data_IF_125967581712
#
_entry.id   IF_125967581712
#
_cell.length_a   1.000
_cell.length_b   1.000
_cell.length_c   1.000
_cell.angle_alpha   90.00
_cell.angle_beta   90.00
_cell.angle_gamma   90.00
#
_symmetry.space_group_name_H-M   'P 1'
#
loop_
_entity.id
_entity.type
_entity.pdbx_description
1 polymer ?
#
# COMPACT_ATOMS: atom_id res chain seq x y z
N UNK A 1 -34.80 9.22 9.02
CA UNK A 1 -33.83 8.53 8.93
C UNK A 1 -33.46 7.95 7.97
N UNK A 2 -34.62 6.98 7.37
CA UNK A 2 -34.44 6.42 5.82
C UNK A 2 -34.25 7.24 4.88
N UNK A 3 -35.01 8.70 4.70
CA UNK A 3 -34.71 9.75 3.69
C UNK A 3 -33.22 10.32 3.79
N UNK A 4 -32.83 10.48 4.66
CA UNK A 4 -31.26 11.23 4.85
C UNK A 4 -31.03 9.96 4.50
N UNK A 5 -30.83 8.96 4.77
CA UNK A 5 -30.01 7.70 4.52
C UNK A 5 -29.71 7.30 2.60
N UNK A 6 -31.29 7.50 2.55
CA UNK A 6 -31.49 7.36 0.83
C UNK A 6 -30.61 8.56 0.14
N UNK A 7 -30.75 9.95 0.61
CA UNK A 7 -29.98 11.15 -0.30
C UNK A 7 -28.74 10.95 -0.06
N UNK A 8 -28.57 9.91 1.31
CA UNK A 8 -26.41 10.03 1.27
C UNK A 8 -26.07 8.99 -0.05
N UNK A 9 -26.89 7.85 0.59
CA UNK A 9 -26.39 6.54 -0.42
C UNK A 9 -26.93 6.98 -2.39
N UNK A 10 -27.50 7.98 -2.36
CA UNK A 10 -28.18 8.89 -4.32
C UNK A 10 -26.84 9.59 -4.26
N UNK A 11 -26.17 9.86 -3.34
CA UNK A 11 -24.68 11.28 -3.40
C UNK A 11 -23.53 10.51 -3.32
N UNK A 12 -23.47 9.38 -2.93
CA UNK A 12 -22.20 8.16 -3.17
C UNK A 12 -22.24 7.63 -4.08
N UNK A 13 -23.39 7.12 -4.96
CA UNK A 13 -23.64 6.60 -5.91
C UNK A 13 -23.53 7.36 -7.41
N UNK A 14 -23.64 8.88 -6.91
CA UNK A 14 -23.21 9.19 -8.10
C UNK A 14 -21.89 10.09 -8.21
N UNK A 15 -21.19 10.21 -6.83
CA UNK A 15 -20.15 10.02 -6.84
C UNK A 15 -18.95 9.47 -7.23
N UNK A 16 -19.43 7.80 -7.23
CA UNK A 16 -19.00 6.87 -7.31
C UNK A 16 -18.55 7.08 -8.97
N UNK A 17 -20.06 6.65 -9.57
CA UNK A 17 -20.32 6.68 -10.91
C UNK A 17 -19.02 8.06 -11.86
N UNK A 18 -19.21 9.22 -11.15
CA UNK A 18 -18.42 10.43 -12.32
C UNK A 18 -16.92 10.05 -11.68
N UNK A 19 -16.47 9.50 -10.69
CA UNK A 19 -15.13 9.02 -10.27
C UNK A 19 -14.88 8.05 -11.46
N UNK A 20 -15.60 6.99 -11.49
CA UNK A 20 -15.34 5.86 -12.32
C UNK A 20 -15.36 5.94 -13.79
N UNK A 21 -16.27 6.62 -14.26
CA UNK A 21 -16.67 6.89 -15.38
C UNK A 21 -15.83 8.23 -16.12
N UNK A 22 -15.29 8.99 -15.37
CA UNK A 22 -15.06 9.97 -15.98
C UNK A 22 -13.76 10.31 -15.50
N UNK A 23 -13.35 10.50 -14.00
CA UNK A 23 -12.00 10.98 -13.58
C UNK A 23 -11.19 9.70 -13.91
N UNK A 24 -11.60 8.53 -13.47
CA UNK A 24 -10.43 7.50 -13.34
C UNK A 24 -9.89 7.11 -15.01
N UNK A 25 -10.79 7.25 -15.65
CA UNK A 25 -10.14 6.90 -17.34
C UNK A 25 -9.47 7.73 -17.37
N UNK A 26 -9.68 9.92 -17.54
CA UNK A 26 -8.58 10.49 -17.73
C UNK A 26 -7.28 10.64 -16.90
N UNK A 27 -6.87 10.18 -15.70
CA UNK A 27 -6.35 9.51 -14.52
C UNK A 27 -5.32 8.54 -14.67
N UNK A 28 -5.95 7.38 -15.64
CA UNK A 28 -5.18 6.18 -16.54
C UNK A 28 -4.81 6.63 -18.21
N UNK A 29 -5.41 7.48 -18.89
CA UNK A 29 -4.22 8.28 -19.68
C UNK A 29 -3.32 9.07 -18.96
N UNK A 30 -3.68 9.70 -18.54
CA UNK A 30 -2.19 10.22 -18.38
C UNK A 30 -1.14 9.50 -17.82
N UNK A 31 -1.24 8.79 -16.58
CA UNK A 31 -0.43 7.66 -16.44
C UNK A 31 0.28 7.08 -17.54
N UNK A 32 -0.53 6.51 -18.54
CA UNK A 32 -0.34 5.69 -19.58
C UNK A 32 0.53 6.46 -20.85
N UNK A 33 0.43 7.65 -20.77
CA UNK A 33 1.21 8.49 -21.45
C UNK A 33 2.54 8.66 -20.60
N UNK A 34 2.74 8.79 -19.49
CA UNK A 34 3.75 8.92 -18.91
C UNK A 34 4.81 7.48 -19.13
N UNK A 35 4.13 6.35 -18.46
CA UNK A 35 4.50 5.07 -19.10
C UNK A 35 5.16 5.18 -20.88
N UNK A 36 4.40 5.23 -21.81
CA UNK A 36 5.09 5.56 -23.20
C UNK A 36 5.91 6.48 -23.30
N UNK A 37 6.20 7.51 -22.46
CA UNK A 37 7.04 8.25 -22.72
C UNK A 37 8.50 7.59 -21.92
N UNK A 38 8.07 6.95 -20.60
CA UNK A 38 9.43 6.01 -20.45
C UNK A 38 9.59 5.01 -20.77
N UNK A 39 8.88 4.43 -21.42
CA UNK A 39 9.36 3.15 -22.18
C UNK A 39 10.04 3.72 -23.90
N UNK A 40 10.17 4.67 -24.11
CA UNK A 40 10.75 4.81 -25.71
C UNK A 40 11.81 5.61 -25.10
N UNK A 41 12.43 5.78 -23.82
CA UNK A 41 13.75 6.36 -23.34
C UNK A 41 14.32 4.53 -23.05
N UNK A 42 13.51 3.71 -22.71
CA UNK A 42 14.21 2.46 -22.54
C UNK A 42 14.47 1.66 -23.89
N UNK A 43 13.69 1.64 -25.30
CA UNK A 43 13.66 1.75 -26.23
C UNK A 43 15.17 2.55 -26.91
N UNK A 44 15.47 3.72 -26.85
CA UNK A 44 16.36 4.30 -27.22
C UNK A 44 18.12 3.44 -26.56
N UNK A 45 17.41 3.44 -25.21
CA UNK A 45 18.68 2.04 -25.22
C UNK A 45 18.99 1.32 -25.63
N UNK A 46 18.30 0.49 -26.23
CA UNK A 46 18.28 -0.65 -27.02
C UNK A 46 18.92 -0.27 -28.15
N UNK A 47 18.49 0.76 -28.87
CA UNK A 47 19.01 1.58 -30.32
C UNK A 47 20.49 2.16 -30.08
N UNK A 48 20.37 2.65 -29.00
CA UNK A 48 22.18 3.00 -28.83
C UNK A 48 22.99 2.09 -28.27
N UNK A 49 22.72 0.74 -28.01
CA UNK A 49 23.74 -0.27 -27.81
C UNK A 49 23.91 -0.27 -26.44
N UNK A 50 25.12 -1.05 -26.57
CA UNK A 50 25.60 -0.85 -25.12
C UNK A 50 26.39 -1.65 -24.67
N UNK A 51 26.67 -2.47 -23.53
CA UNK A 51 26.88 -3.55 -22.79
C UNK A 51 25.78 -4.27 -22.76
N UNK A 52 26.53 -6.23 -23.28
CA UNK A 52 25.26 -7.20 -23.06
C UNK A 52 24.11 -6.88 -22.09
N UNK A 53 24.65 -6.46 -20.88
CA UNK A 53 23.88 -6.68 -19.31
C UNK A 53 22.71 -5.46 -19.47
N UNK A 54 23.33 -4.06 -20.19
CA UNK A 54 22.99 -3.08 -20.14
C UNK A 54 21.93 -3.20 -21.32
N UNK A 55 22.18 -4.11 -22.52
CA UNK A 55 21.02 -4.38 -23.44
C UNK A 55 19.34 -5.22 -22.71
N UNK A 56 20.05 -6.32 -22.04
CA UNK A 56 19.33 -7.35 -21.60
C UNK A 56 18.45 -6.75 -20.26
N UNK A 57 19.00 -5.92 -20.21
CA UNK A 57 17.91 -5.10 -18.36
C UNK A 57 17.24 -4.24 -19.41
N UNK A 58 17.77 -3.17 -20.44
CA UNK A 58 16.89 -2.20 -21.22
C UNK A 58 15.49 -2.90 -21.93
N UNK A 59 15.97 -3.95 -22.79
CA UNK A 59 14.92 -4.98 -23.02
C UNK A 59 13.65 -5.35 -22.05
N UNK A 60 14.19 -6.17 -21.02
CA UNK A 60 12.93 -6.45 -19.72
C UNK A 60 11.97 -5.40 -19.01
N UNK A 61 12.88 -3.65 -18.92
CA UNK A 61 12.04 -2.93 -18.74
C UNK A 61 11.02 -2.55 -19.92
N UNK A 62 11.82 -2.34 -21.31
CA UNK A 62 10.86 -2.16 -22.10
C UNK A 62 9.38 -2.91 -22.10
N UNK A 63 10.20 -4.49 -22.04
CA UNK A 63 8.14 -5.22 -22.03
C UNK A 63 7.83 -5.20 -21.12
N UNK A 64 8.54 -5.15 -19.99
CA UNK A 64 7.74 -4.55 -18.09
C UNK A 64 6.78 -3.61 -18.36
N UNK A 65 7.51 -2.04 -18.80
CA UNK A 65 6.68 -1.28 -19.63
C UNK A 65 5.33 -1.78 -20.46
N UNK A 66 5.28 -2.20 -21.14
CA UNK A 66 4.61 -2.67 -22.26
C UNK A 66 3.60 -3.51 -21.85
N UNK A 67 4.05 -4.29 -20.98
CA UNK A 67 2.42 -5.12 -20.09
C UNK A 67 2.39 -4.45 -19.25
N UNK A 68 3.34 -3.39 -18.75
CA UNK A 68 2.37 -3.03 -17.15
C UNK A 68 1.19 -1.89 -18.13
N UNK A 69 1.43 -1.24 -18.93
CA UNK A 69 0.42 -0.36 -19.92
C UNK A 69 -0.63 -1.22 -20.05
N UNK A 70 -0.53 -2.13 -20.62
CA UNK A 70 -1.54 -2.88 -21.32
C UNK A 70 -2.68 -3.36 -20.31
N UNK A 71 -1.87 -3.44 -18.69
CA UNK A 71 -2.66 -4.14 -18.05
C UNK A 71 -3.04 -3.04 -16.61
N UNK A 72 -2.79 -2.06 -16.86
CA UNK A 72 -3.15 -0.86 -15.99
C UNK A 72 -4.42 -0.99 -15.44
N UNK A 73 -5.53 -1.13 -15.82
CA UNK A 73 -7.00 -1.30 -15.43
C UNK A 73 -6.65 -2.25 -14.67
N UNK A 74 -5.98 -3.10 -14.29
CA UNK A 74 -5.66 -4.43 -13.19
C UNK A 74 -5.27 -4.01 -12.42
N UNK A 75 -4.28 -3.31 -11.98
CA UNK A 75 -3.48 -2.54 -11.21
C UNK A 75 -4.62 -2.32 -10.06
N UNK A 76 -5.02 -2.95 -9.00
CA UNK A 76 -6.12 -2.72 -8.10
C UNK A 76 -5.24 -3.61 -6.23
N UNK A 77 -5.53 -2.81 -5.38
CA UNK A 77 -5.33 -3.31 -4.73
C UNK A 77 -5.43 -5.20 -4.26
N UNK A 78 -7.24 -5.32 -4.50
CA UNK A 78 -7.37 -7.17 -4.16
C UNK A 78 -6.35 -7.81 -5.71
N UNK A 79 -6.19 -6.94 -6.55
CA UNK A 79 -5.21 -7.99 -7.39
C UNK A 79 -3.65 -7.75 -7.20
N UNK A 80 -3.38 -6.86 -6.64
CA UNK A 80 -2.13 -6.93 -5.72
C UNK A 80 -2.12 -8.22 -4.83
N UNK A 81 -3.20 -8.13 -3.78
CA UNK A 81 -2.73 -9.00 -2.54
C UNK A 81 -3.16 -10.90 -3.54
N UNK A 82 -3.96 -10.86 -4.36
CA UNK A 82 -4.30 -12.27 -5.01
C UNK A 82 -3.03 -12.44 -6.11
N UNK A 83 -2.01 -11.87 -6.55
CA UNK A 83 -0.70 -11.76 -7.43
C UNK A 83 0.30 -12.48 -6.18
N UNK A 84 -0.06 -11.39 -5.01
CA UNK A 84 1.07 -12.18 -3.96
C UNK A 84 1.04 -12.77 -3.45
N UNK A 85 -0.38 -13.52 -3.36
CA UNK A 85 -0.89 -15.01 -2.62
C UNK A 85 -0.14 -16.31 -3.75
N UNK A 86 -0.53 -15.69 -5.01
CA UNK A 86 0.04 -16.64 -5.95
C UNK A 86 1.24 -16.66 -5.94
N UNK A 87 2.20 -15.69 -6.08
CA UNK A 87 3.64 -15.69 -6.11
C UNK A 87 4.25 -16.39 -4.88
N UNK A 88 4.11 -16.54 -3.58
CA UNK A 88 4.09 -16.96 -2.45
C UNK A 88 3.68 -19.27 -2.75
N UNK A 89 2.73 -19.02 -3.46
CA UNK A 89 1.95 -20.65 -3.41
C UNK A 89 3.07 -20.96 -4.48
N UNK A 90 3.24 -20.58 -5.71
CA UNK A 90 4.04 -20.86 -6.90
C UNK A 90 5.73 -20.65 -6.83
N UNK A 91 6.30 -21.72 -6.81
CA UNK A 91 7.89 -22.01 -6.80
C UNK A 91 8.65 -21.17 -8.36
N UNK A 92 7.97 -21.35 -9.14
CA UNK A 92 8.14 -21.51 -10.81
C UNK A 92 8.32 -19.70 -11.28
N UNK A 93 7.14 -19.43 -10.56
CA UNK A 93 6.87 -17.85 -10.94
C UNK A 93 8.16 -16.96 -9.70
N UNK A 94 8.13 -17.44 -8.65
CA UNK A 94 9.13 -16.69 -7.52
C UNK A 94 10.55 -16.68 -7.98
N UNK A 95 11.17 -17.79 -8.99
CA UNK A 95 12.35 -18.05 -9.28
C UNK A 95 12.30 -17.49 -10.65
N UNK A 96 11.73 -17.58 -12.01
CA UNK A 96 11.93 -16.24 -12.67
C UNK A 96 11.57 -14.50 -12.23
N UNK A 97 10.77 -13.91 -11.42
CA UNK A 97 10.74 -13.07 -10.86
C UNK A 97 12.24 -12.77 -10.37
N UNK A 98 13.56 -13.63 -9.66
CA UNK A 98 14.58 -13.61 -9.19
C UNK A 98 15.57 -13.52 -9.90
N UNK A 99 15.55 -14.29 -11.09
CA UNK A 99 16.16 -14.12 -12.10
C UNK A 99 15.94 -12.76 -13.37
N UNK A 100 14.55 -12.24 -13.40
CA UNK A 100 14.75 -10.70 -13.61
C UNK A 100 15.19 -9.22 -13.09
N UNK A 101 15.46 -9.74 -11.36
CA UNK A 101 15.73 -8.99 -10.74
C UNK A 101 17.49 -8.58 -10.92
N UNK A 102 17.85 -10.24 -10.72
CA UNK A 102 19.20 -10.51 -10.86
C UNK A 102 19.97 -9.46 -12.01
N UNK A 103 19.26 -9.63 -13.60
CA UNK A 103 19.91 -8.81 -14.26
C UNK A 103 19.59 -7.44 -13.83
N UNK A 104 18.78 -6.99 -13.56
CA UNK A 104 19.17 -5.37 -12.64
C UNK A 104 20.25 -5.09 -12.06
N UNK A 105 20.41 -6.14 -10.98
CA UNK A 105 21.86 -5.98 -9.95
C UNK A 105 22.65 -6.08 -10.68
N UNK A 106 22.96 -6.62 -11.85
CA UNK A 106 24.41 -6.43 -12.56
C UNK A 106 24.41 -5.58 -13.31
N UNK A 107 23.37 -4.89 -13.86
CA UNK A 107 23.35 -3.46 -14.90
C UNK A 107 23.61 -2.24 -14.50
N UNK A 108 24.87 -1.68 -14.89
CA UNK A 108 25.61 -0.76 -14.69
C UNK A 108 25.06 0.91 -15.14
N UNK A 109 24.00 0.62 -16.50
CA UNK A 109 23.29 1.59 -16.82
C UNK A 109 22.23 2.74 -15.81
N UNK A 110 22.67 3.15 -15.05
CA UNK A 110 21.68 4.14 -14.30
C UNK A 110 20.56 4.74 -15.13
N UNK A 111 20.56 5.07 -16.51
CA UNK A 111 19.15 5.16 -16.66
C UNK A 111 18.15 4.66 -17.30
N UNK A 112 18.71 3.00 -17.26
CA UNK A 112 18.01 2.15 -17.84
C UNK A 112 17.20 1.56 -15.89
N UNK A 113 17.99 1.81 -14.76
CA UNK A 113 17.78 1.70 -13.60
C UNK A 113 16.84 2.35 -12.92
N UNK A 114 17.11 4.28 -13.34
CA UNK A 114 16.03 5.23 -13.03
C UNK A 114 14.79 5.09 -14.42
N UNK A 115 14.88 4.57 -15.42
CA UNK A 115 13.64 4.01 -15.53
C UNK A 115 12.58 3.33 -14.74
N UNK A 116 13.36 2.32 -14.77
CA UNK A 116 12.51 1.05 -13.60
C UNK A 116 11.89 1.97 -12.60
N UNK A 117 12.40 2.87 -11.55
CA UNK A 117 12.30 3.21 -10.46
C UNK A 117 11.10 4.54 -10.77
N UNK A 118 11.40 5.03 -11.85
CA UNK A 118 10.04 6.61 -12.21
C UNK A 118 8.84 5.12 -12.24
N UNK A 119 8.99 4.21 -13.40
CA UNK A 119 7.99 3.71 -13.74
C UNK A 119 7.45 2.74 -12.43
N UNK A 120 7.93 2.30 -11.76
CA UNK A 120 7.32 2.01 -10.68
C UNK A 120 6.64 2.63 -9.39
N UNK A 121 7.04 4.13 -9.42
CA UNK A 121 6.44 5.41 -8.73
C UNK A 121 4.92 5.72 -10.02
N UNK A 122 5.29 5.82 -10.96
CA UNK A 122 4.23 5.51 -11.94
C UNK A 122 3.02 4.65 -11.18
N UNK A 123 3.31 3.40 -11.27
CA UNK A 123 2.21 2.00 -11.00
C UNK A 123 1.83 2.54 -9.70
N UNK A 124 2.64 2.61 -8.49
CA UNK A 124 1.92 2.98 -7.48
C UNK A 124 0.72 4.42 -7.52
N UNK A 125 1.69 4.86 -8.09
CA UNK A 125 0.11 5.87 -7.91
C UNK A 125 -1.16 5.38 -8.56
N UNK A 126 -1.07 5.00 -9.94
CA UNK A 126 -1.93 4.36 -10.66
C UNK A 126 -2.68 3.15 -9.89
N UNK A 127 -2.07 2.80 -8.97
CA UNK A 127 -2.50 1.78 -8.20
C UNK A 127 -3.62 2.24 -7.13
N UNK A 128 -3.11 3.11 -6.84
CA UNK A 128 -3.63 4.12 -5.19
C UNK A 128 -5.23 4.70 -5.77
N UNK A 129 -4.99 5.17 -7.66
CA UNK A 129 -6.47 5.53 -8.06
C UNK A 129 -7.24 4.88 -8.76
N UNK A 130 -6.63 3.58 -9.03
CA UNK A 130 -7.78 2.67 -9.28
C UNK A 130 -7.97 2.07 -8.14
N UNK A 131 -7.72 2.15 -6.95
CA UNK A 131 -8.30 1.55 -5.49
C UNK A 131 -8.92 2.78 -4.81
N UNK A 132 -9.00 3.71 -4.77
CA UNK A 132 -9.41 4.94 -3.93
C UNK A 132 -10.85 5.05 -3.86
N UNK A 133 -11.72 4.80 -4.67
CA UNK A 133 -13.24 4.35 -4.17
C UNK A 133 -13.23 3.45 -3.21
N UNK A 134 -12.21 2.51 -3.58
CA UNK A 134 -12.48 1.01 -2.27
C UNK A 134 -11.83 1.38 -1.10
N UNK A 135 -10.96 2.60 -0.58
CA UNK A 135 -10.21 3.23 -0.12
C UNK A 135 -11.62 3.95 1.04
N UNK A 136 -12.25 4.76 0.21
CA UNK A 136 -12.84 5.90 0.44
C UNK A 136 -14.21 5.37 0.84
N UNK A 137 -14.65 3.43 0.83
CA UNK A 137 -15.87 3.22 1.41
C UNK A 137 -15.37 2.40 2.28
N UNK A 138 -13.95 2.01 2.90
CA UNK A 138 -12.89 1.60 3.96
C UNK A 138 -12.76 2.37 4.83
N UNK A 139 -13.26 4.11 4.67
CA UNK A 139 -13.04 4.60 5.37
C UNK A 139 -13.92 5.03 6.95
N UNK A 140 -15.17 4.94 6.45
CA UNK A 140 -15.57 4.59 8.06
C UNK A 140 -15.43 3.59 9.05
N UNK A 141 -15.30 2.22 8.14
CA UNK A 141 -14.93 1.00 8.83
C UNK A 141 -13.41 1.03 9.70
N UNK A 142 -12.41 2.19 9.15
CA UNK A 142 -10.79 1.91 9.71
C UNK A 142 -11.45 3.17 10.64
N UNK A 143 -11.81 3.86 10.54
CA UNK A 143 -12.13 5.10 11.81
C UNK A 143 -12.91 5.00 12.99
N UNK A 144 -13.90 3.68 12.90
CA UNK A 144 -14.57 2.83 13.32
C UNK A 144 -13.72 2.27 14.32
N UNK A 145 -12.66 0.86 13.72
CA UNK A 145 -12.03 0.01 14.30
C UNK A 145 -10.61 1.22 15.55
N UNK A 146 -10.06 2.21 14.58
CA UNK A 146 -9.34 2.95 15.57
C UNK A 146 -9.51 3.83 16.46
N UNK A 147 -11.39 3.94 16.67
CA UNK A 147 -11.84 4.70 17.40
C UNK A 147 -11.82 4.01 18.92
N UNK A 148 -12.21 2.24 18.39
CA UNK A 148 -12.38 1.13 19.60
C UNK A 148 -10.89 1.10 20.38
N UNK A 149 -10.15 1.10 19.36
CA UNK A 149 -8.37 0.85 19.85
C UNK A 149 -7.93 1.82 20.58
N UNK A 150 -8.02 3.11 20.90
CA UNK A 150 -8.35 4.25 21.19
C UNK A 150 -9.06 4.43 22.52
N UNK A 151 -10.19 3.64 22.27
CA UNK A 151 -11.08 3.97 23.65
C UNK A 151 -10.78 2.22 24.65
N UNK A 152 -10.85 1.45 24.37
CA UNK A 152 -9.46 -0.16 25.05
C UNK A 152 -8.44 0.41 25.27
N UNK A 153 -7.30 1.64 24.52
CA UNK A 153 -6.38 1.58 25.22
C UNK A 153 -6.50 2.85 26.73
N UNK A 154 -7.46 3.87 26.13
CA UNK A 154 -7.34 4.69 27.28
C UNK A 154 -8.08 3.99 28.73
N UNK A 155 -8.97 3.08 27.94
CA UNK A 155 -9.45 2.21 29.48
C UNK A 155 -8.65 1.43 30.11
N UNK A 156 -7.75 0.82 29.47
CA UNK A 156 -6.16 -0.12 29.97
C UNK A 156 -5.99 0.28 30.84
N UNK A 157 -5.17 2.00 30.51
CA UNK A 157 -4.75 2.89 31.29
C UNK A 157 -5.37 3.56 32.58
N UNK A 158 -6.63 3.88 32.34
CA UNK A 158 -7.50 3.87 33.43
C UNK A 158 -7.66 2.86 34.69
N UNK A 159 -7.87 2.04 33.93
CA UNK A 159 -7.44 0.55 35.25
C UNK A 159 -6.32 0.46 35.95
N UNK A 160 -5.51 0.53 35.05
CA UNK A 160 -4.14 0.11 35.44
C UNK A 160 -4.00 1.41 37.16
N UNK A 161 -4.36 2.29 36.77
CA UNK A 161 -4.51 3.51 37.13
C UNK A 161 -5.25 3.43 38.89
N UNK A 162 -6.79 2.95 38.54
CA UNK A 162 -7.23 3.16 39.80
C UNK A 162 -6.83 1.50 40.75
N UNK A 163 -6.36 0.58 40.03
CA UNK A 163 -5.66 -0.41 40.85
C UNK A 163 -4.78 0.00 41.31
N UNK A 164 -3.92 1.27 41.11
CA UNK A 164 -2.74 1.60 41.55
C UNK A 164 -3.23 2.52 42.94
N UNK A 165 -4.03 2.88 43.11
CA UNK A 165 -5.05 3.59 44.12
C UNK A 165 -5.92 2.82 44.39
N UNK A 166 -6.43 1.79 44.86
CA UNK A 166 -6.36 0.75 45.78
C UNK A 166 -5.36 0.11 46.35
N UNK A 167 -4.12 -0.03 45.67
CA UNK A 167 -3.21 -0.34 46.35
C UNK A 167 -2.25 0.37 47.47
N UNK A 168 -2.24 1.85 47.06
CA UNK A 168 -1.88 3.32 47.83
C UNK A 168 -2.95 3.07 49.21
N UNK A 169 -4.57 3.09 48.80
CA UNK A 169 -5.35 2.73 50.01
C UNK A 169 -5.28 1.66 50.97
N UNK A 170 -4.94 0.49 50.33
CA UNK A 170 -4.64 -0.58 50.99
C UNK A 170 -3.32 -0.64 52.09
N UNK A 171 -2.29 0.25 51.50
CA UNK A 171 -1.10 0.18 52.19
C UNK A 171 -1.49 0.97 53.09
N UNK A 172 -1.96 2.23 53.57
CA UNK A 172 -2.05 3.20 54.26
C UNK A 172 -3.05 2.76 55.28
N UNK A 173 -3.52 1.59 54.92
CA UNK A 173 -4.64 1.08 56.19
C UNK A 173 -3.98 -0.25 57.17
N UNK A 174 -2.79 -0.51 56.58
CA UNK A 174 -2.07 -1.70 57.04
C UNK A 174 -1.08 -1.21 57.74
N UNK A 175 -1.20 -2.16 59.45
CA UNK A 175 -0.13 -1.45 60.31
C UNK A 175 1.14 -1.43 59.81
N UNK A 176 2.40 -0.72 60.18
CA UNK A 176 3.34 -0.62 59.92
C UNK A 176 4.81 -1.92 59.43
N UNK A 177 4.26 -2.63 60.67
CA UNK A 177 5.07 -4.20 60.20
C UNK A 177 4.55 -4.99 59.30
N UNK A 178 3.38 -4.20 58.46
CA UNK A 178 3.10 -5.32 57.39
C UNK A 178 3.22 -4.77 55.90
N UNK A 179 4.06 -3.02 56.34
CA UNK A 179 4.09 -2.35 55.00
C UNK A 179 5.61 -2.18 54.66
N UNK A 180 6.12 -2.90 56.03
CA UNK A 180 7.34 -3.18 55.43
C UNK A 180 8.09 -3.98 54.43
N UNK A 181 7.24 -4.64 54.57
CA UNK A 181 7.16 -6.35 53.89
C UNK A 181 6.58 -6.10 52.10
N UNK A 182 5.88 -5.48 51.92
CA UNK A 182 5.27 -4.75 50.61
C UNK A 182 6.33 -4.42 50.00
N UNK A 183 6.66 -3.20 50.36
CA UNK A 183 7.39 -1.80 49.85
C UNK A 183 8.91 -2.68 49.62
N UNK A 184 9.84 -3.56 50.82
CA UNK A 184 10.87 -3.75 50.21
C UNK A 184 11.25 -5.11 49.86
N UNK A 185 10.25 -5.75 49.40
CA UNK A 185 10.56 -7.48 48.72
C UNK A 185 10.06 -6.86 47.19
#
# INVERSE_FOLDING_TARGET
>A
MLTVLFYVLLGLGAAHFIYERIILPSIRLHYRNQLFALRDVARRKIIDGGSDTSMQAATLVHDSLNNAINRLHLLTLPNKFRAQKRMAENHAIRQKIRREIDVFKRCDDREVVDVLFKSGRILENVLLFNSLMLLLYMFPFVLAVWFCVRVIKTASSLVQWVKGRDLEEAIMLLPDTQVEKVVYA
#
